data_IF_176797632726
#
_entry.id   IF_176797632726
#
_cell.length_a   1.000
_cell.length_b   1.000
_cell.length_c   1.000
_cell.angle_alpha   90.00
_cell.angle_beta   90.00
_cell.angle_gamma   90.00
#
_symmetry.space_group_name_H-M   'P 1'
#
loop_
_entity.id
_entity.type
_entity.pdbx_description
1 polymer ?
#
# COMPACT_ATOMS: atom_id res chain seq x y z
N UNK A 1 1.08 -7.85 6.18
CA UNK A 1 1.78 -6.89 5.43
C UNK A 1 3.42 -6.19 5.49
N UNK A 2 3.54 -6.21 6.71
CA UNK A 2 5.18 -6.06 7.16
C UNK A 2 6.22 -7.08 6.55
N UNK A 3 5.74 -8.46 6.53
CA UNK A 3 6.46 -9.37 5.33
C UNK A 3 6.61 -8.93 4.14
N UNK A 4 5.73 -8.37 3.44
CA UNK A 4 5.74 -7.99 1.78
C UNK A 4 6.86 -6.63 1.73
N UNK A 5 6.34 -6.21 2.22
CA UNK A 5 7.27 -4.94 2.99
C UNK A 5 8.96 -5.14 3.38
N UNK A 6 8.85 -6.14 4.06
CA UNK A 6 10.41 -6.33 4.20
C UNK A 6 11.36 -7.16 2.75
N UNK A 7 10.08 -7.91 2.36
CA UNK A 7 10.95 -8.66 1.21
C UNK A 7 11.26 -8.04 -0.11
N UNK A 8 10.22 -6.40 -0.10
CA UNK A 8 10.57 -5.64 -1.30
C UNK A 8 11.69 -4.83 -1.09
N UNK A 9 11.80 -4.42 0.46
CA UNK A 9 12.66 -3.63 0.63
C UNK A 9 14.30 -4.49 0.25
N UNK A 10 14.34 -5.36 1.02
CA UNK A 10 15.04 -6.56 0.74
C UNK A 10 16.10 -6.49 -0.84
N UNK A 11 15.01 -7.03 -1.62
CA UNK A 11 14.90 -6.86 -2.98
C UNK A 11 15.89 -5.57 -3.59
N UNK A 12 15.45 -4.59 -2.74
CA UNK A 12 15.75 -3.31 -3.50
C UNK A 12 16.94 -3.09 -2.75
N UNK A 13 17.60 -3.41 -1.41
CA UNK A 13 18.87 -3.16 -1.22
C UNK A 13 20.11 -4.11 -1.64
N UNK A 14 19.33 -4.97 -2.17
CA UNK A 14 20.51 -5.93 -3.17
C UNK A 14 21.13 -5.31 -4.28
N UNK A 15 20.00 -4.40 -4.86
CA UNK A 15 20.70 -4.04 -5.82
C UNK A 15 21.09 -2.49 -5.46
N UNK A 16 21.08 -1.22 -4.60
CA UNK A 16 20.77 -0.04 -4.09
C UNK A 16 21.30 -0.08 -2.66
N UNK A 17 22.16 1.26 -2.40
CA UNK A 17 22.23 1.45 -1.24
C UNK A 17 20.79 1.81 -0.52
N UNK A 18 21.26 1.51 0.78
CA UNK A 18 19.58 1.43 2.01
C UNK A 18 18.77 2.80 1.81
N UNK A 19 19.48 3.77 1.66
CA UNK A 19 18.75 4.46 1.40
C UNK A 19 17.86 5.43 0.07
N UNK A 20 18.60 4.85 -0.98
CA UNK A 20 17.62 4.86 -1.92
C UNK A 20 16.92 3.98 -2.43
N UNK A 21 16.75 2.97 -1.78
CA UNK A 21 15.66 1.65 -1.74
C UNK A 21 14.72 1.86 -0.91
N UNK A 22 14.77 2.97 0.18
CA UNK A 22 13.65 3.24 1.25
C UNK A 22 12.85 4.35 0.39
N UNK A 23 13.56 5.19 -0.11
CA UNK A 23 13.19 6.36 -1.30
C UNK A 23 11.99 6.05 -2.47
N UNK A 24 12.65 4.70 -3.30
CA UNK A 24 11.84 3.70 -4.20
C UNK A 24 10.65 3.00 -3.55
N UNK A 25 11.17 2.52 -2.31
CA UNK A 25 10.05 1.83 -1.91
C UNK A 25 8.62 2.71 -1.34
N UNK A 26 9.02 3.86 -1.36
CA UNK A 26 7.98 5.08 -0.89
C UNK A 26 7.27 5.67 -1.75
N UNK A 27 7.80 5.24 -2.90
CA UNK A 27 7.29 6.29 -4.14
C UNK A 27 6.36 4.92 -5.14
N UNK A 28 6.70 3.50 -4.68
CA UNK A 28 5.93 2.38 -5.08
C UNK A 28 4.58 2.37 -4.87
N UNK A 29 4.02 2.17 -5.74
CA UNK A 29 2.37 2.49 -6.56
C UNK A 29 1.99 0.51 -6.38
N UNK A 30 1.09 0.71 -5.75
CA UNK A 30 0.72 -1.02 -5.65
C UNK A 30 -0.68 -0.60 -6.19
N UNK A 31 -1.27 -1.89 -7.27
CA UNK A 31 -2.43 -2.03 -6.87
C UNK A 31 -3.23 -1.20 -8.56
N UNK A 32 -2.59 -0.28 -8.96
CA UNK A 32 -2.96 1.04 -9.42
C UNK A 32 -3.29 1.74 -8.62
N UNK A 33 -3.46 2.16 -7.51
CA UNK A 33 -3.04 2.99 -6.50
C UNK A 33 -1.97 4.11 -6.26
N UNK A 34 -2.49 5.40 -5.99
CA UNK A 34 -1.12 6.00 -5.98
C UNK A 34 -0.03 5.53 -4.87
N UNK A 35 0.94 6.15 -4.78
CA UNK A 35 2.30 5.77 -4.19
C UNK A 35 2.32 6.18 -2.60
N UNK A 36 2.67 5.60 -1.50
CA UNK A 36 2.57 6.00 -0.07
C UNK A 36 2.63 7.41 0.11
N UNK A 37 3.95 7.94 -0.47
CA UNK A 37 4.29 9.42 -0.67
C UNK A 37 3.48 9.97 -1.05
N UNK A 38 2.33 9.72 -2.10
CA UNK A 38 1.42 10.44 -2.88
C UNK A 38 0.28 10.65 -1.99
N UNK A 39 0.11 9.55 -1.21
CA UNK A 39 -1.00 9.20 -0.61
C UNK A 39 -1.34 9.97 1.12
N UNK A 40 0.10 10.48 1.71
CA UNK A 40 0.37 11.03 2.70
C UNK A 40 0.61 12.34 2.17
N UNK A 41 1.44 12.36 2.08
CA UNK A 41 2.11 14.47 1.14
C UNK A 41 1.76 14.54 -0.01
N UNK A 42 0.55 14.29 -1.01
CA UNK A 42 0.41 14.58 -1.93
C UNK A 42 1.75 14.69 -3.12
N UNK A 43 2.53 13.87 -2.86
CA UNK A 43 4.21 14.59 -3.92
C UNK A 43 4.73 13.06 -3.92
N UNK A 44 6.01 12.91 -5.00
CA UNK A 44 6.64 12.10 -4.96
C UNK A 44 8.08 12.37 -4.80
N UNK A 45 9.06 11.47 -3.72
CA UNK A 45 9.80 11.55 -3.77
C UNK A 45 11.22 10.94 -4.81
N UNK A 46 11.97 11.90 -5.00
CA UNK A 46 12.99 11.41 -5.95
C UNK A 46 14.32 11.63 -5.56
N UNK A 47 15.28 11.02 -4.89
CA UNK A 47 16.93 10.88 -5.21
C UNK A 47 17.05 12.09 -6.25
N UNK A 48 16.99 12.36 -7.40
CA UNK A 48 17.08 13.21 -8.39
C UNK A 48 16.05 14.03 -8.25
N UNK A 49 16.59 15.45 -8.98
CA UNK A 49 15.48 16.87 -8.49
C UNK A 49 14.65 16.30 -9.87
N UNK A 50 13.30 16.43 -10.00
CA UNK A 50 12.80 16.72 -11.47
C UNK A 50 12.69 17.27 -12.35
N UNK A 51 13.66 17.21 -13.08
CA UNK A 51 13.86 17.83 -14.60
C UNK A 51 12.01 18.85 -15.26
N UNK A 52 11.12 18.09 -15.16
CA UNK A 52 9.94 17.93 -15.47
C UNK A 52 8.74 19.07 -14.19
N UNK A 53 8.52 20.09 -14.66
CA UNK A 53 7.36 21.28 -13.80
C UNK A 53 6.77 20.75 -12.82
N UNK A 54 6.05 19.98 -14.16
CA UNK A 54 4.79 18.93 -13.69
C UNK A 54 4.99 18.13 -12.64
N UNK A 55 6.06 17.72 -12.43
CA UNK A 55 6.32 16.79 -11.21
C UNK A 55 6.74 17.91 -9.83
N UNK A 56 7.07 18.67 -10.25
CA UNK A 56 6.95 20.17 -9.16
C UNK A 56 5.88 20.35 -7.96
N UNK A 57 4.30 20.00 -8.70
CA UNK A 57 3.59 20.64 -8.01
C UNK A 57 3.33 19.43 -7.12
N UNK A 58 2.33 19.64 -6.26
CA UNK A 58 1.69 18.57 -5.28
C UNK A 58 0.29 17.98 -6.28
N UNK A 59 0.32 16.54 -6.08
CA UNK A 59 -1.26 16.21 -6.53
C UNK A 59 -1.78 15.82 -5.14
N UNK A 60 -2.77 16.33 -5.24
CA UNK A 60 -4.28 16.23 -4.29
C UNK A 60 -5.01 14.96 -4.26
N UNK A 61 -4.77 13.95 -4.20
CA UNK A 61 -5.80 12.70 -4.23
C UNK A 61 -7.09 12.85 -3.43
N UNK A 62 -8.35 12.41 -4.29
CA UNK A 62 -9.47 12.82 -3.21
C UNK A 62 -9.86 11.68 -2.18
N UNK A 63 -9.71 11.40 -1.25
CA UNK A 63 -9.68 10.24 -0.22
C UNK A 63 -10.72 8.68 -0.93
N UNK A 64 -11.79 9.42 -0.70
CA UNK A 64 -13.09 8.73 -1.34
C UNK A 64 -12.86 7.55 -2.35
N UNK A 65 -12.44 8.50 -3.22
CA UNK A 65 -11.56 7.64 -4.86
C UNK A 65 -10.78 6.65 -4.12
N UNK A 66 -9.55 6.93 -3.06
CA UNK A 66 -8.68 5.90 -2.95
C UNK A 66 -9.17 5.03 -2.43
N UNK A 67 -10.49 5.04 -1.37
CA UNK A 67 -10.97 4.25 -0.43
C UNK A 67 -11.74 3.27 -1.43
N UNK A 68 -12.60 3.87 -2.36
CA UNK A 68 -13.65 2.77 -2.96
C UNK A 68 -12.21 1.97 -4.08
N UNK A 69 -11.39 2.34 -4.46
CA UNK A 69 -10.24 1.63 -5.33
C UNK A 69 -9.58 0.32 -4.19
N UNK A 70 -9.08 0.76 -3.68
CA UNK A 70 -8.23 -0.36 -2.65
C UNK A 70 -9.27 -1.07 -2.49
N UNK A 71 -11.11 -0.62 -2.21
CA UNK A 71 -12.01 -1.65 -1.71
C UNK A 71 -12.27 -3.20 -2.61
N UNK A 72 -12.17 -1.73 -4.16
CA UNK A 72 -12.40 -2.81 -5.52
C UNK A 72 -10.96 -4.10 -5.58
N UNK A 73 -10.15 -3.18 -5.10
CA UNK A 73 -8.09 -4.30 -5.27
C UNK A 73 -9.09 -5.13 -4.22
N UNK A 74 -8.72 -4.96 -3.35
CA UNK A 74 -9.14 -6.01 -2.03
C UNK A 74 -10.19 -7.20 -2.40
N UNK A 75 -11.56 -6.63 -3.01
CA UNK A 75 -12.42 -7.61 -3.64
C UNK A 75 -12.04 -8.54 -4.09
N UNK A 76 -11.09 -8.24 -5.55
CA UNK A 76 -10.22 -9.07 -6.29
C UNK A 76 -9.53 -9.87 -6.02
N UNK A 77 -8.90 -9.62 -4.75
CA UNK A 77 -7.83 -10.01 -4.02
C UNK A 77 -7.98 -11.42 -3.44
N UNK A 78 -9.39 -10.96 -2.61
CA UNK A 78 -10.26 -11.17 -1.65
C UNK A 78 -10.20 -13.09 -1.62
N UNK A 79 -10.69 -13.85 -2.69
CA UNK A 79 -10.77 -15.26 -3.29
C UNK A 79 -9.44 -16.21 -3.17
N UNK A 80 -8.42 -15.01 -3.69
CA UNK A 80 -7.09 -16.18 -4.17
C UNK A 80 -6.65 -15.89 -2.21
N UNK A 81 -6.68 -14.42 -1.65
CA UNK A 81 -6.13 -14.35 -0.40
C UNK A 81 -6.92 -15.65 0.79
N UNK A 82 -8.17 -15.90 0.48
CA UNK A 82 -8.98 -16.71 1.75
C UNK A 82 -9.20 -18.52 1.23
N UNK A 83 -8.44 -18.55 -0.04
CA UNK A 83 -8.57 -20.25 -0.20
C UNK A 83 -7.67 -20.80 0.58
N UNK A 84 -6.90 -20.70 1.99
CA UNK A 84 -6.34 -21.07 2.88
C UNK A 84 -6.55 -20.97 3.99
N UNK A 85 -7.75 -20.07 4.33
CA UNK A 85 -8.15 -19.33 5.37
C UNK A 85 -9.28 -20.19 5.83
N UNK A 86 -8.75 -20.79 7.32
CA UNK A 86 -10.15 -21.73 8.02
C UNK A 86 -10.69 -20.64 8.36
N UNK A 87 -12.70 -20.69 8.36
CA UNK A 87 -13.65 -20.60 8.80
C UNK A 87 -13.22 -20.60 10.49
N UNK A 88 -13.52 -19.41 10.63
CA UNK A 88 -13.68 -18.98 12.33
C UNK A 88 -15.18 -19.60 12.98
N UNK A 89 -14.98 -20.41 14.29
CA UNK A 89 -16.11 -21.16 14.99
C UNK A 89 -16.70 -20.08 15.39
N UNK A 90 -18.39 -20.09 15.08
CA UNK A 90 -18.76 -19.33 15.22
C UNK A 90 -18.66 -19.02 17.08
N UNK A 91 -18.35 -17.44 17.45
CA UNK A 91 -18.45 -17.71 19.40
C UNK A 91 -19.71 -18.07 19.53
N UNK A 92 -19.50 -18.73 20.92
CA UNK A 92 -20.71 -19.36 21.34
C UNK A 92 -21.23 -18.21 22.17
N UNK A 93 -22.23 -17.29 22.28
CA UNK A 93 -23.05 -16.24 22.82
C UNK A 93 -23.48 -17.49 23.83
N UNK A 94 -22.87 -17.35 24.73
CA UNK A 94 -23.43 -17.67 25.89
C UNK A 94 -24.51 -16.91 26.25
N UNK A 95 -26.00 -16.99 26.39
CA UNK A 95 -27.22 -16.40 26.42
C UNK A 95 -27.07 -15.72 27.40
N UNK A 96 -26.60 -14.14 27.63
CA UNK A 96 -26.80 -13.74 29.21
C UNK A 96 -28.46 -12.82 29.00
N UNK A 97 -28.92 -13.78 29.52
CA UNK A 97 -30.23 -13.27 29.20
C UNK A 97 -30.55 -12.27 30.46
N UNK A 98 -31.21 -11.09 29.79
CA UNK A 98 -31.57 -9.60 30.55
C UNK A 98 -32.68 -9.59 31.43
#
# INVERSE_FOLDING_TARGET
LAERTGKIIKALMEKAHTYISLLEYRNMSADGLKSLTQLLISRRLHSILPSTSKRLKPEVVHQSAIRNQRHLCQKRQKPYFDRIALTLPALWTSNIKK
#
